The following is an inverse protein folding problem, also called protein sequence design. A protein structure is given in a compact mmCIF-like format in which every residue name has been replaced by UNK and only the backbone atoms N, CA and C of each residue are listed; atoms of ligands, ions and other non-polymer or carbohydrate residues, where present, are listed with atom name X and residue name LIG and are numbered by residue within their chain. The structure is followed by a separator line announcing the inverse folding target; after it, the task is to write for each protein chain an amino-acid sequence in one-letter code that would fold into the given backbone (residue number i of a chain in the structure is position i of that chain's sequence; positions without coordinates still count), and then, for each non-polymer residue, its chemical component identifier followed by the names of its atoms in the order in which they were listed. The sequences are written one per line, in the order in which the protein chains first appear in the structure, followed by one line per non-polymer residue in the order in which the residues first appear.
data_IF_088043110072
#
_entry.id   IF_088043110072
#
_cell.length_a   1.000
_cell.length_b   1.000
_cell.length_c   1.000
_cell.angle_alpha   90.00
_cell.angle_beta   90.00
_cell.angle_gamma   90.00
#
_symmetry.space_group_name_H-M   'P 1'
#
loop_
_entity.id
_entity.type
_entity.pdbx_description
1 polymer ?
#
# COMPACT_ATOMS: atom_id res chain seq x y z
N UNK A 1 -59.49 -15.71 -68.80
CA UNK A 1 -60.46 -15.62 -67.49
C UNK A 1 -59.19 -16.39 -66.93
N UNK A 2 -58.71 -16.48 -65.40
CA UNK A 2 -58.76 -15.52 -64.43
C UNK A 2 -57.31 -14.47 -64.30
N UNK A 3 -57.81 -13.12 -64.52
CA UNK A 3 -57.87 -12.30 -63.21
C UNK A 3 -56.39 -12.62 -62.28
N UNK A 4 -55.74 -11.28 -62.44
CA UNK A 4 -55.25 -10.72 -60.55
C UNK A 4 -54.74 -9.45 -61.13
N UNK A 5 -55.58 -8.80 -59.80
CA UNK A 5 -55.32 -7.43 -59.52
C UNK A 5 -54.20 -6.36 -59.34
N UNK A 6 -54.24 -5.65 -60.37
CA UNK A 6 -53.85 -4.34 -59.94
C UNK A 6 -54.29 -2.86 -59.55
N UNK A 7 -54.19 -1.55 -59.49
CA UNK A 7 -53.11 -1.19 -58.76
C UNK A 7 -53.79 -0.29 -57.10
N UNK A 8 -53.56 0.61 -56.63
CA UNK A 8 -52.66 2.17 -56.99
C UNK A 8 -51.58 2.32 -56.06
N UNK A 9 -50.35 3.16 -56.60
CA UNK A 9 -49.52 4.06 -56.28
C UNK A 9 -49.44 4.91 -55.03
N UNK A 10 -48.26 5.35 -54.74
CA UNK A 10 -48.28 6.98 -54.56
C UNK A 10 -46.59 7.00 -54.21
N UNK A 11 -46.32 7.85 -54.39
CA UNK A 11 -44.92 8.44 -54.80
C UNK A 11 -45.19 9.38 -53.22
N UNK A 12 -43.54 9.29 -52.28
CA UNK A 12 -43.45 10.67 -51.28
C UNK A 12 -41.97 10.43 -51.42
N UNK A 13 -41.43 11.78 -52.19
CA UNK A 13 -40.24 12.04 -51.39
C UNK A 13 -40.69 12.53 -49.95
N UNK A 14 -39.73 12.28 -49.03
CA UNK A 14 -39.35 12.63 -48.13
C UNK A 14 -37.92 12.38 -47.07
N UNK A 15 -36.89 13.62 -47.18
CA UNK A 15 -35.94 13.12 -46.40
C UNK A 15 -35.33 13.34 -45.54
N UNK A 16 -35.37 12.49 -44.66
CA UNK A 16 -34.84 12.39 -43.47
C UNK A 16 -33.18 12.05 -42.97
N UNK A 17 -32.11 13.30 -43.43
CA UNK A 17 -31.10 12.74 -43.19
C UNK A 17 -30.95 13.29 -41.25
N UNK A 18 -31.47 12.81 -40.58
CA UNK A 18 -31.04 13.04 -39.05
C UNK A 18 -30.62 12.10 -37.84
N UNK A 19 -30.34 11.16 -38.83
CA UNK A 19 -29.70 10.12 -37.96
C UNK A 19 -27.87 9.41 -37.60
N UNK A 20 -26.93 10.85 -38.29
CA UNK A 20 -25.57 10.58 -38.33
C UNK A 20 -25.06 11.62 -37.27
N UNK A 21 -25.46 12.46 -36.40
CA UNK A 21 -24.53 13.16 -35.53
C UNK A 21 -24.41 12.88 -34.18
N UNK A 22 -25.90 12.35 -33.83
CA UNK A 22 -25.72 12.10 -32.52
C UNK A 22 -24.64 10.62 -32.16
N UNK A 23 -24.25 9.80 -33.00
CA UNK A 23 -23.78 8.64 -32.61
C UNK A 23 -21.92 9.01 -32.57
N UNK A 24 -21.49 9.96 -33.84
CA UNK A 24 -20.29 10.81 -32.77
C UNK A 24 -19.77 11.30 -32.13
N UNK A 25 -20.72 11.72 -31.20
CA UNK A 25 -20.94 12.71 -30.29
C UNK A 25 -20.39 11.80 -28.60
N UNK A 26 -21.59 10.60 -28.88
CA UNK A 26 -21.70 9.79 -28.12
C UNK A 26 -19.87 8.99 -27.31
N UNK A 27 -19.99 8.83 -29.17
CA UNK A 27 -18.67 8.46 -29.49
C UNK A 27 -17.19 8.64 -28.82
N UNK A 28 -16.91 9.76 -28.95
CA UNK A 28 -15.89 11.17 -28.66
C UNK A 28 -16.54 11.23 -27.18
N UNK A 29 -17.22 11.66 -26.65
CA UNK A 29 -17.53 11.30 -25.35
C UNK A 29 -17.15 10.48 -24.27
N UNK A 30 -17.47 9.38 -24.44
CA UNK A 30 -16.87 7.96 -24.60
C UNK A 30 -15.40 7.95 -24.09
N UNK A 31 -14.83 7.72 -25.55
CA UNK A 31 -13.38 8.12 -25.28
C UNK A 31 -12.72 9.08 -24.66
N UNK A 32 -13.11 10.24 -23.97
CA UNK A 32 -12.66 11.36 -23.37
C UNK A 32 -12.98 10.56 -21.86
N UNK A 33 -13.71 9.68 -21.46
CA UNK A 33 -14.30 9.30 -20.25
C UNK A 33 -13.43 8.56 -19.82
N UNK A 34 -13.27 7.51 -20.81
CA UNK A 34 -12.05 6.16 -20.93
C UNK A 34 -10.64 6.91 -20.36
N UNK A 35 -10.78 7.96 -21.03
CA UNK A 35 -8.85 8.75 -20.87
C UNK A 35 -9.16 9.20 -19.56
N UNK A 36 -9.89 9.59 -19.68
CA UNK A 36 -9.67 10.77 -17.82
C UNK A 36 -9.68 9.74 -16.50
N UNK A 37 -10.31 8.55 -16.96
CA UNK A 37 -10.66 7.27 -16.09
C UNK A 37 -8.81 6.57 -15.93
N UNK A 38 -8.37 6.59 -17.36
CA UNK A 38 -7.43 5.56 -17.15
C UNK A 38 -6.06 7.01 -16.68
N UNK A 39 -6.04 8.26 -16.64
CA UNK A 39 -5.08 8.91 -16.33
C UNK A 39 -5.21 9.37 -14.87
N UNK A 40 -6.44 9.32 -14.40
CA UNK A 40 -7.02 9.43 -12.75
C UNK A 40 -6.45 7.91 -11.97
N UNK A 41 -6.52 6.36 -13.14
CA UNK A 41 -6.13 5.52 -12.63
C UNK A 41 -4.70 5.56 -12.07
N UNK A 42 -3.68 5.98 -13.28
CA UNK A 42 -1.75 6.24 -13.61
C UNK A 42 -1.47 7.33 -12.36
N UNK A 43 -2.45 7.85 -11.95
CA UNK A 43 -2.10 9.38 -11.26
C UNK A 43 -2.10 8.32 -9.62
N UNK A 44 -3.02 8.11 -9.46
CA UNK A 44 -3.35 7.18 -8.07
C UNK A 44 -2.18 6.00 -7.95
N UNK A 45 -1.82 5.26 -8.80
CA UNK A 45 -0.64 4.03 -8.93
C UNK A 45 0.50 4.81 -8.68
N UNK A 46 1.11 6.20 -9.30
CA UNK A 46 2.14 6.55 -8.93
C UNK A 46 1.88 7.72 -7.76
N UNK A 47 0.90 7.98 -7.27
CA UNK A 47 0.73 8.51 -5.64
C UNK A 47 0.83 7.26 -4.42
N UNK A 48 0.72 6.17 -5.07
CA UNK A 48 0.64 4.97 -4.24
C UNK A 48 2.03 4.44 -4.11
N UNK A 49 3.23 3.98 -4.92
CA UNK A 49 4.47 4.21 -5.26
C UNK A 49 4.65 5.29 -4.29
N UNK A 50 4.71 6.63 -4.92
CA UNK A 50 5.68 7.39 -4.07
C UNK A 50 5.16 7.58 -2.64
N UNK A 51 4.05 7.65 -2.11
CA UNK A 51 3.85 7.27 -0.50
C UNK A 51 5.07 6.92 0.38
N UNK A 52 5.75 5.54 -0.17
CA UNK A 52 6.92 5.05 0.64
C UNK A 52 7.90 5.79 0.26
N UNK A 53 8.16 6.39 -0.09
CA UNK A 53 9.66 7.36 -0.70
C UNK A 53 9.54 8.09 0.18
N UNK A 54 8.43 8.66 0.58
CA UNK A 54 8.24 9.95 1.19
C UNK A 54 8.31 9.58 2.38
N UNK A 55 7.44 8.31 2.83
CA UNK A 55 8.33 7.74 4.55
C UNK A 55 9.27 7.76 4.41
N UNK A 56 9.98 6.57 3.89
CA UNK A 56 11.59 6.70 4.21
C UNK A 56 12.24 7.74 4.27
N UNK A 57 12.05 9.00 3.46
CA UNK A 57 13.10 9.79 3.37
C UNK A 57 13.00 10.22 5.08
N UNK A 58 11.85 10.87 5.91
CA UNK A 58 11.82 11.15 7.51
C UNK A 58 12.96 9.68 8.08
N UNK A 59 13.05 8.64 7.65
CA UNK A 59 14.11 7.85 8.74
C UNK A 59 15.15 7.85 9.25
N UNK A 60 15.79 9.02 8.80
CA UNK A 60 16.79 9.69 9.47
C UNK A 60 16.60 10.24 10.72
N UNK A 61 15.69 11.23 11.14
CA UNK A 61 15.05 11.89 11.79
C UNK A 61 14.80 10.97 13.20
N UNK A 62 14.32 10.21 12.54
CA UNK A 62 13.78 9.16 13.55
C UNK A 62 14.59 7.87 14.50
N UNK A 63 15.90 7.57 13.36
CA UNK A 63 16.55 6.97 13.80
C UNK A 63 18.05 7.27 13.64
N UNK A 64 18.43 6.65 15.33
CA UNK A 64 19.71 7.31 15.32
C UNK A 64 20.96 6.16 15.67
N UNK A 65 21.75 6.66 15.39
CA UNK A 65 23.52 5.92 15.95
C UNK A 65 23.34 4.90 16.77
N UNK A 66 23.50 3.88 16.59
CA UNK A 66 23.73 2.74 17.85
C UNK A 66 22.37 2.03 18.24
N UNK A 67 21.29 2.82 17.43
CA UNK A 67 19.58 2.49 18.35
C UNK A 67 19.45 0.78 17.92
N UNK A 68 18.56 0.11 18.86
CA UNK A 68 18.15 -1.43 18.46
C UNK A 68 16.86 -0.71 18.30
N UNK A 69 16.44 -1.42 16.90
CA UNK A 69 14.78 -1.00 16.58
C UNK A 69 14.43 -2.55 16.71
N UNK A 70 12.70 -2.73 17.19
CA UNK A 70 12.35 -4.05 16.79
C UNK A 70 10.97 -3.74 16.11
N UNK A 71 10.91 -4.83 15.44
CA UNK A 71 9.43 -4.71 14.45
C UNK A 71 9.03 -6.08 14.78
N UNK A 72 7.68 -5.99 13.87
CA UNK A 72 6.94 -7.49 13.89
C UNK A 72 5.93 -7.54 12.74
N UNK A 73 6.46 -9.23 12.23
CA UNK A 73 5.72 -9.42 10.69
C UNK A 73 6.91 -8.86 9.94
N UNK A 74 5.85 -9.03 8.58
CA UNK A 74 6.58 -8.21 7.15
C UNK A 74 5.69 -6.72 6.32
N UNK A 75 6.64 -6.21 6.66
CA UNK A 75 5.90 -4.78 5.92
C UNK A 75 7.13 -3.78 4.80
N UNK A 76 6.37 -3.51 3.83
CA UNK A 76 7.37 -3.35 2.53
C UNK A 76 7.95 -1.25 2.95
N UNK A 77 6.98 -0.82 3.85
CA UNK A 77 6.78 0.32 4.41
C UNK A 77 8.08 0.18 5.26
N UNK A 78 7.79 -0.81 6.16
CA UNK A 78 9.11 -0.86 7.16
C UNK A 78 10.45 -1.11 6.62
N UNK A 79 10.97 -2.17 5.87
CA UNK A 79 11.21 -2.44 4.87
C UNK A 79 12.28 -0.90 4.43
N UNK A 80 11.77 -0.61 3.60
CA UNK A 80 11.71 0.42 3.00
C UNK A 80 12.52 2.08 3.93
N UNK A 81 11.84 2.39 4.83
CA UNK A 81 11.99 3.34 5.98
C UNK A 81 13.89 2.83 6.30
N UNK A 82 13.66 1.66 7.25
CA UNK A 82 14.93 1.18 8.05
C UNK A 82 16.07 1.24 6.62
N UNK A 83 16.48 0.49 5.01
CA UNK A 83 17.16 0.98 4.43
C UNK A 83 17.51 2.24 4.11
N UNK A 84 16.47 3.05 4.23
CA UNK A 84 16.73 4.13 4.21
C UNK A 84 17.79 4.86 5.06
N UNK A 85 17.97 5.00 6.04
CA UNK A 85 18.24 4.65 7.65
C UNK A 85 19.67 4.65 7.52
N UNK A 86 19.87 2.99 7.19
CA UNK A 86 21.11 2.69 6.43
C UNK A 86 21.83 3.26 5.12
N UNK A 87 21.47 3.59 4.18
CA UNK A 87 21.42 4.34 3.26
C UNK A 87 22.47 5.49 3.51
N UNK A 88 21.81 6.37 4.28
CA UNK A 88 22.33 7.81 5.20
C UNK A 88 23.21 7.64 6.06
N UNK A 89 23.85 5.92 6.12
CA UNK A 89 24.98 5.74 7.23
C UNK A 89 24.48 5.36 8.69
N UNK A 90 23.45 5.24 8.63
CA UNK A 90 23.21 5.34 10.26
C UNK A 90 23.69 3.83 10.26
N UNK A 91 24.30 3.58 11.40
CA UNK A 91 24.38 2.13 12.08
C UNK A 91 23.62 1.88 13.36
N UNK A 92 22.61 0.37 12.87
CA UNK A 92 21.52 0.02 14.37
C UNK A 92 21.32 -1.16 13.98
N UNK A 93 21.22 -1.99 15.19
CA UNK A 93 20.42 -3.32 14.99
C UNK A 93 19.22 -3.61 14.60
N UNK A 94 18.47 -4.38 13.90
CA UNK A 94 16.68 -4.80 14.13
C UNK A 94 16.62 -6.44 14.84
N UNK A 95 15.94 -6.21 15.64
CA UNK A 95 15.25 -7.10 16.15
C UNK A 95 13.80 -7.55 15.59
N UNK A 96 13.84 -8.69 14.65
CA UNK A 96 12.67 -8.74 14.12
C UNK A 96 11.28 -10.01 14.87
N UNK A 97 10.58 -9.31 15.33
CA UNK A 97 9.44 -10.18 16.14
C UNK A 97 8.52 -11.15 14.89
N UNK A 98 8.61 -12.68 15.17
CA UNK A 98 7.83 -13.34 14.38
C UNK A 98 6.85 -14.19 15.11
N UNK A 99 5.77 -14.47 14.50
CA UNK A 99 4.28 -15.05 15.00
C UNK A 99 4.21 -16.42 14.54
N UNK A 100 4.03 -17.39 14.88
CA UNK A 100 2.72 -18.14 14.41
C UNK A 100 1.20 -17.62 13.06
N UNK A 101 0.84 -18.49 12.57
CA UNK A 101 1.30 -19.90 11.79
C UNK A 101 2.09 -19.39 10.40
N UNK A 102 2.31 -18.06 9.81
CA UNK A 102 2.80 -17.21 8.75
C UNK A 102 4.53 -17.68 8.93
N UNK A 103 5.23 -17.25 10.52
CA UNK A 103 6.30 -16.85 10.33
C UNK A 103 6.90 -15.49 8.85
N UNK A 104 6.56 -14.68 9.07
CA UNK A 104 6.24 -13.91 7.70
C UNK A 104 7.90 -12.91 8.33
N UNK A 105 8.35 -12.65 9.66
CA UNK A 105 9.43 -12.04 10.10
C UNK A 105 10.76 -12.64 9.49
N UNK A 106 10.92 -14.36 9.43
CA UNK A 106 12.09 -14.43 8.32
C UNK A 106 12.26 -13.89 6.99
N UNK A 107 11.27 -13.51 6.20
CA UNK A 107 11.06 -12.82 4.89
C UNK A 107 11.72 -11.73 4.65
N UNK A 108 11.06 -10.92 5.98
CA UNK A 108 11.97 -9.61 6.26
C UNK A 108 13.04 -9.25 6.62
N UNK A 109 13.34 -9.80 7.60
CA UNK A 109 14.96 -10.16 8.03
C UNK A 109 15.95 -10.68 7.18
N UNK A 110 15.40 -11.42 6.12
CA UNK A 110 16.33 -12.09 5.12
C UNK A 110 16.31 -10.61 3.92
N UNK A 111 15.38 -10.22 4.18
CA UNK A 111 15.32 -8.88 2.92
C UNK A 111 16.54 -7.37 3.70
N UNK A 112 16.56 -7.57 5.14
CA UNK A 112 17.05 -6.68 6.00
C UNK A 112 18.37 -7.25 5.75
N UNK A 113 18.87 -7.97 5.91
CA UNK A 113 20.22 -9.27 5.88
C UNK A 113 21.00 -8.53 4.13
N UNK A 114 19.98 -8.70 3.04
CA UNK A 114 20.75 -8.86 1.96
C UNK A 114 21.21 -7.03 1.45
N UNK A 115 20.32 -6.66 2.39
CA UNK A 115 20.78 -4.90 2.31
C UNK A 115 21.51 -4.47 3.58
N UNK A 116 22.12 -5.59 3.56
CA UNK A 116 23.29 -5.44 4.72
C UNK A 116 22.98 -4.52 6.95
N UNK A 117 21.76 -4.79 6.88
CA UNK A 117 21.64 -4.52 7.86
C UNK A 117 21.81 -5.89 9.12
N UNK A 118 22.11 -5.21 10.57
CA UNK A 118 22.36 -6.44 11.40
C UNK A 118 20.95 -6.73 11.82
N UNK A 119 20.48 -7.88 11.38
CA UNK A 119 19.04 -8.29 11.75
C UNK A 119 19.17 -9.32 12.59
N UNK A 120 18.20 -9.53 13.79
CA UNK A 120 18.24 -10.87 14.49
C UNK A 120 16.55 -11.13 14.95
N UNK A 121 15.98 -12.51 14.33
CA UNK A 121 14.89 -12.80 14.25
C UNK A 121 14.48 -13.26 15.87
N UNK A 122 13.39 -13.04 16.48
CA UNK A 122 12.89 -13.75 17.64
C UNK A 122 11.64 -13.69 17.64
N UNK A 123 11.45 -14.54 18.57
CA UNK A 123 9.75 -15.25 18.41
C UNK A 123 9.04 -14.51 19.76
N UNK A 124 7.73 -13.84 18.88
CA UNK A 124 6.52 -13.07 19.36
C UNK A 124 6.66 -13.09 21.54
N UNK A 125 6.51 -14.47 21.99
CA UNK A 125 6.87 -14.63 23.19
C UNK A 125 7.76 -14.21 23.60
N UNK A 126 9.30 -13.69 22.92
CA UNK A 126 10.30 -13.42 23.43
C UNK A 126 10.32 -11.97 23.59
N UNK A 127 9.31 -10.79 23.13
CA UNK A 127 9.53 -9.50 22.93
C UNK A 127 9.33 -9.13 23.83
N UNK A 128 8.25 -9.21 25.25
CA UNK A 128 8.67 -9.13 26.70
C UNK A 128 10.05 -8.58 27.49
N UNK A 129 10.66 -9.83 27.07
CA UNK A 129 11.96 -9.90 27.45
C UNK A 129 12.92 -9.33 26.98
N UNK A 130 12.69 -8.71 25.55
CA UNK A 130 13.98 -7.76 24.85
C UNK A 130 13.74 -7.07 24.72
N UNK A 131 11.95 -6.44 24.66
CA UNK A 131 11.63 -4.64 25.15
C UNK A 131 12.30 -3.95 25.38
N UNK A 132 12.99 -4.50 26.70
CA UNK A 132 14.40 -3.60 27.96
C UNK A 132 15.56 -3.03 27.34
N UNK A 133 15.49 -3.75 25.79
CA UNK A 133 17.29 -3.60 25.24
C UNK A 133 16.54 -2.78 23.90
N UNK A 134 15.94 -2.42 23.40
CA UNK A 134 14.75 -1.85 22.63
C UNK A 134 14.94 -0.65 22.74
N UNK A 135 15.11 0.38 21.72
CA UNK A 135 14.90 1.86 22.06
C UNK A 135 13.76 2.15 21.20
N UNK A 136 13.17 1.67 20.30
CA UNK A 136 12.14 1.57 19.51
C UNK A 136 11.38 0.99 19.51
N UNK A 137 10.19 0.96 19.06
CA UNK A 137 9.41 -0.16 18.14
C UNK A 137 8.93 0.63 17.09
N UNK A 138 9.03 -0.17 15.96
CA UNK A 138 8.72 0.29 14.60
C UNK A 138 7.78 -0.58 14.07
N UNK A 139 6.58 -0.31 13.64
CA UNK A 139 5.64 -1.49 13.18
C UNK A 139 5.04 -1.26 11.77
N UNK A 140 4.52 -2.07 11.25
CA UNK A 140 3.64 -1.32 9.97
C UNK A 140 2.48 -1.49 10.07
N UNK A 141 1.10 -0.60 9.65
CA UNK A 141 -0.05 -1.08 10.16
C UNK A 141 -1.03 -1.03 8.33
N UNK A 142 -2.11 -1.86 8.81
CA UNK A 142 -2.84 -2.13 7.08
C UNK A 142 -3.72 -0.50 7.08
N UNK A 143 -4.13 -0.41 8.25
CA UNK A 143 -5.14 0.96 8.54
C UNK A 143 -5.06 2.05 9.83
N UNK A 144 -5.24 2.82 9.39
CA UNK A 144 -5.32 3.96 10.87
C UNK A 144 -6.75 4.27 11.02
N UNK A 145 -7.28 4.23 12.02
CA UNK A 145 -8.72 4.75 12.15
C UNK A 145 -9.22 6.14 12.14
N UNK A 146 -10.18 6.76 11.98
CA UNK A 146 -10.20 8.15 12.87
C UNK A 146 -9.97 8.83 14.01
N UNK A 147 -10.48 7.42 14.90
CA UNK A 147 -10.01 7.72 16.19
C UNK A 147 -8.80 7.75 16.99
N UNK A 148 -7.55 7.41 15.95
CA UNK A 148 -6.35 7.07 15.89
C UNK A 148 -6.22 5.37 16.84
N UNK A 149 -7.23 4.54 16.22
CA UNK A 149 -7.11 3.72 16.66
C UNK A 149 -6.39 2.42 15.15
N UNK A 150 -5.52 1.38 15.56
CA UNK A 150 -4.33 0.97 14.16
C UNK A 150 -5.19 -0.45 14.40
N UNK A 151 -5.42 -1.10 12.62
CA UNK A 151 -5.88 -1.98 12.48
C UNK A 151 -3.63 -2.65 11.77
N UNK A 152 -3.42 -4.03 12.33
CA UNK A 152 -2.73 -4.43 11.75
C UNK A 152 -2.81 -5.86 12.11
N UNK A 153 -1.52 -6.56 11.67
CA UNK A 153 -1.19 -7.72 12.32
C UNK A 153 -1.41 -8.55 13.46
N UNK A 154 -2.04 -9.58 13.42
CA UNK A 154 -2.26 -10.27 14.65
C UNK A 154 -0.94 -10.15 15.90
N UNK A 155 -0.88 -9.66 17.06
CA UNK A 155 0.09 -10.08 18.11
C UNK A 155 0.77 -8.34 18.40
N UNK A 156 0.00 -7.70 17.26
CA UNK A 156 0.79 -6.16 17.68
C UNK A 156 0.08 -5.83 18.62
N UNK A 157 -0.95 -6.12 19.26
CA UNK A 157 -1.39 -5.01 20.62
C UNK A 157 -0.27 -5.82 21.74
N UNK A 158 0.06 -7.14 21.73
CA UNK A 158 0.93 -7.34 22.71
C UNK A 158 2.16 -6.62 22.43
N UNK A 159 2.79 -6.26 21.51
CA UNK A 159 4.00 -5.59 21.77
C UNK A 159 3.74 -3.97 22.10
N UNK A 160 2.64 -3.09 21.59
CA UNK A 160 2.45 -2.29 21.68
C UNK A 160 2.03 -2.25 23.85
N UNK A 161 1.76 -3.17 24.09
CA UNK A 161 1.54 -3.13 25.34
C UNK A 161 3.00 -3.46 26.37
N UNK A 162 3.74 -3.81 25.53
CA UNK A 162 4.87 -4.43 26.17
C UNK A 162 6.00 -3.02 26.18
N UNK A 163 5.65 -2.28 24.93
CA UNK A 163 6.08 -0.82 24.66
C UNK A 163 6.23 0.19 25.75
N UNK A 164 4.15 0.05 25.75
CA UNK A 164 4.36 1.27 26.98
C UNK A 164 4.71 0.89 28.07
N UNK A 165 4.70 -0.67 28.62
CA UNK A 165 4.63 -0.68 29.84
C UNK A 165 6.53 -0.60 30.19
N UNK A 166 7.33 -0.63 29.19
CA UNK A 166 8.64 -0.31 29.66
C UNK A 166 9.24 0.95 28.74
N UNK A 167 7.88 1.93 28.51
CA UNK A 167 8.26 3.60 28.21
C UNK A 167 9.07 3.14 27.02
N UNK A 168 9.28 2.57 25.67
CA UNK A 168 9.33 2.36 24.65
C UNK A 168 8.59 3.48 23.89
N UNK A 169 9.16 4.18 22.63
CA UNK A 169 8.62 4.73 21.72
C UNK A 169 7.77 3.77 20.51
N UNK A 170 6.47 4.33 20.52
CA UNK A 170 5.60 2.89 19.30
C UNK A 170 5.35 3.86 18.13
N UNK A 171 6.17 3.58 17.06
CA UNK A 171 5.99 4.60 15.64
C UNK A 171 5.33 3.27 14.75
N UNK A 172 3.96 3.93 14.07
CA UNK A 172 3.82 3.53 13.25
C UNK A 172 3.24 3.80 11.95
#
# INVERSE_FOLDING_TARGET
VPHTAAVPHTSSSGGDSEGKSKSADKNSSTKRLKHNVIEAVNELIQDIVTCHEQIAEQAVEHIHQNEVILTLGSSRTVVEFLCAAKEKKRSFRVFVAEGAPRYQGHTLAKELVTRGLQTTVITDSAVFAMISRVNMVIVGAHAVMANGGVIAPVGLNMVALAAQRHAVPFVV
#
